data_IF_250499339491
#
_entry.id   IF_250499339491
#
_cell.length_a   1.000
_cell.length_b   1.000
_cell.length_c   1.000
_cell.angle_alpha   90.00
_cell.angle_beta   90.00
_cell.angle_gamma   90.00
#
_symmetry.space_group_name_H-M   'P 1'
#
loop_
_entity.id
_entity.type
_entity.pdbx_description
1 polymer ?
#
# COMPACT_ATOMS: atom_id res chain seq x y z
N UNK A 1 -45.80 3.86 -5.40
CA UNK A 1 -45.00 3.34 -4.84
C UNK A 1 -45.23 1.78 -4.87
N UNK A 2 -44.98 1.01 -5.51
CA UNK A 2 -45.11 -0.73 -5.24
C UNK A 2 -44.21 -1.24 -4.41
N UNK A 3 -45.07 -2.19 -3.62
CA UNK A 3 -43.92 -2.77 -2.35
C UNK A 3 -43.15 -3.77 -2.69
N UNK A 4 -43.10 -4.09 -4.35
CA UNK A 4 -42.02 -4.78 -4.72
C UNK A 4 -40.37 -3.74 -4.96
N UNK A 5 -40.84 -2.71 -5.19
CA UNK A 5 -39.73 -1.48 -4.88
C UNK A 5 -39.06 -1.01 -3.33
N UNK A 6 -39.89 -1.58 -2.76
CA UNK A 6 -39.21 -1.09 -1.21
C UNK A 6 -39.10 -2.10 -0.62
N UNK A 7 -38.70 -3.52 -1.20
CA UNK A 7 -38.44 -4.77 -0.85
C UNK A 7 -37.21 -4.57 -1.59
N UNK A 8 -36.68 -4.55 -3.01
CA UNK A 8 -35.73 -4.27 -3.15
C UNK A 8 -34.47 -3.04 -2.79
N UNK A 9 -34.98 -2.58 -2.68
CA UNK A 9 -34.65 -1.13 -2.01
C UNK A 9 -33.92 -1.68 -0.20
N UNK A 10 -34.64 -2.29 0.15
CA UNK A 10 -34.28 -2.91 1.42
C UNK A 10 -33.58 -3.99 1.11
N UNK A 11 -33.51 -4.72 0.56
CA UNK A 11 -32.36 -6.45 0.51
C UNK A 11 -31.07 -5.25 -0.67
N UNK A 12 -31.07 -4.50 -0.96
CA UNK A 12 -29.83 -3.59 -1.81
C UNK A 12 -29.28 -2.37 -0.48
N UNK A 13 -30.07 -2.01 0.02
CA UNK A 13 -29.26 -1.79 1.20
C UNK A 13 -28.52 -2.54 2.23
N UNK A 14 -29.39 -3.75 2.42
CA UNK A 14 -29.08 -4.59 3.57
C UNK A 14 -27.45 -5.15 2.82
N UNK A 15 -27.72 -5.53 1.39
CA UNK A 15 -26.05 -6.30 1.04
C UNK A 15 -25.36 -5.25 1.17
N UNK A 16 -25.39 -3.96 1.01
CA UNK A 16 -24.20 -2.87 0.65
C UNK A 16 -23.86 -3.27 2.11
N UNK A 17 -24.80 -2.59 3.16
CA UNK A 17 -24.24 -2.61 4.38
C UNK A 17 -23.96 -3.60 4.99
N UNK A 18 -24.22 -4.53 5.13
CA UNK A 18 -23.20 -6.42 4.98
C UNK A 18 -21.60 -6.04 4.82
N UNK A 19 -21.67 -5.70 3.67
CA UNK A 19 -20.10 -5.27 3.13
C UNK A 19 -19.61 -4.36 4.20
N UNK A 20 -19.41 -3.17 4.14
CA UNK A 20 -19.44 -2.49 5.02
C UNK A 20 -19.36 -3.08 6.35
N UNK A 21 -20.23 -3.58 7.10
CA UNK A 21 -20.18 -3.60 8.26
C UNK A 21 -19.16 -5.09 8.68
N UNK A 22 -18.87 -5.99 7.55
CA UNK A 22 -18.09 -6.72 7.57
C UNK A 22 -16.48 -6.57 7.61
N UNK A 23 -16.51 -5.51 6.39
CA UNK A 23 -15.12 -4.56 6.60
C UNK A 23 -14.45 -3.67 7.92
N UNK A 24 -15.86 -3.32 8.56
CA UNK A 24 -15.63 -2.31 9.85
C UNK A 24 -14.97 -3.19 10.94
N UNK A 25 -15.80 -4.56 10.83
CA UNK A 25 -15.28 -5.57 11.91
C UNK A 25 -14.22 -6.57 11.74
N UNK A 26 -13.58 -6.67 10.21
CA UNK A 26 -12.38 -7.40 10.29
C UNK A 26 -11.48 -6.27 10.72
N UNK A 27 -11.27 -4.77 10.43
CA UNK A 27 -10.50 -3.92 10.97
C UNK A 27 -9.92 -3.45 12.42
N UNK A 28 -11.58 -3.79 13.32
CA UNK A 28 -11.40 -3.69 14.54
C UNK A 28 -11.16 -5.16 15.30
N UNK A 29 -11.09 -6.10 14.53
CA UNK A 29 -10.59 -7.77 14.90
C UNK A 29 -9.03 -6.98 15.08
N UNK A 30 -8.51 -6.77 13.93
CA UNK A 30 -7.10 -6.36 13.51
C UNK A 30 -6.57 -5.45 14.46
N UNK A 31 -6.96 -4.66 14.52
CA UNK A 31 -6.58 -3.70 15.49
C UNK A 31 -6.73 -4.02 16.87
N UNK A 32 -7.94 -4.88 17.29
CA UNK A 32 -7.88 -5.01 18.99
C UNK A 32 -7.11 -5.94 19.06
N UNK A 33 -6.47 -6.74 18.50
CA UNK A 33 -4.98 -7.57 18.97
C UNK A 33 -3.72 -7.10 18.80
N UNK A 34 -3.43 -6.32 17.92
CA UNK A 34 -2.43 -5.90 17.45
C UNK A 34 -1.97 -4.43 17.90
N UNK A 35 -2.98 -3.70 18.43
CA UNK A 35 -3.32 -2.59 19.16
C UNK A 35 -2.49 -1.21 18.45
N UNK A 36 -2.34 -0.96 17.27
CA UNK A 36 -1.18 -0.45 16.60
C UNK A 36 -1.36 -0.51 15.19
N UNK A 37 -2.31 0.80 14.76
CA UNK A 37 -2.32 0.72 13.27
C UNK A 37 -1.29 0.37 12.30
N UNK A 38 -1.18 -0.33 11.81
CA UNK A 38 0.20 -0.79 10.91
C UNK A 38 0.05 -0.21 9.59
N UNK A 39 0.56 0.96 9.87
CA UNK A 39 0.54 1.72 8.19
C UNK A 39 2.13 1.22 7.46
N UNK A 40 2.74 0.94 7.78
CA UNK A 40 4.02 0.35 7.15
C UNK A 40 4.09 -0.93 6.25
N UNK A 41 3.19 -1.55 6.79
CA UNK A 41 2.45 -2.92 5.88
C UNK A 41 2.00 -2.39 4.27
N UNK A 42 1.33 -1.17 4.16
CA UNK A 42 0.60 -0.39 3.18
C UNK A 42 1.91 0.06 2.40
N UNK A 43 2.61 0.29 3.27
CA UNK A 43 3.46 1.29 2.37
C UNK A 43 4.47 0.50 1.51
N UNK A 44 4.69 -0.34 2.18
CA UNK A 44 6.06 -1.42 1.88
C UNK A 44 5.06 -2.53 0.56
N UNK A 45 4.10 -2.48 0.54
CA UNK A 45 3.16 -3.11 -0.03
C UNK A 45 3.23 -2.48 -1.54
N UNK A 46 2.96 -0.82 -1.31
CA UNK A 46 2.62 -0.09 -2.73
C UNK A 46 4.63 0.00 -3.26
N UNK A 47 5.24 0.37 -2.31
CA UNK A 47 6.60 0.22 -2.69
C UNK A 47 7.13 -1.09 -3.57
N UNK A 48 7.18 -2.14 -3.57
CA UNK A 48 6.83 -3.38 -3.99
C UNK A 48 6.14 -3.57 -5.50
N UNK A 49 4.96 -3.20 -5.47
CA UNK A 49 3.98 -3.25 -6.84
C UNK A 49 4.09 -1.99 -7.20
N UNK A 50 5.13 -0.49 -7.12
CA UNK A 50 5.53 0.06 -7.75
C UNK A 50 6.96 -0.25 -9.03
N UNK A 51 7.56 -0.84 -8.10
CA UNK A 51 8.99 -1.21 -8.39
C UNK A 51 8.86 -2.48 -9.19
N UNK A 52 7.78 -3.71 -9.13
CA UNK A 52 7.57 -4.35 -10.01
C UNK A 52 7.19 -3.41 -11.53
N UNK A 53 5.89 -3.03 -11.25
CA UNK A 53 5.71 -2.09 -12.48
C UNK A 53 6.70 -1.48 -13.20
N UNK A 54 7.58 -0.59 -12.59
CA UNK A 54 8.58 0.03 -13.05
C UNK A 54 9.79 -0.68 -13.66
N UNK A 55 9.81 -1.92 -13.14
CA UNK A 55 10.89 -2.90 -13.96
C UNK A 55 10.37 -3.80 -15.34
N UNK A 56 8.68 -4.18 -14.89
CA UNK A 56 8.03 -4.45 -16.00
C UNK A 56 8.16 -4.45 -17.29
N UNK A 57 7.43 -2.57 -17.02
CA UNK A 57 7.23 -1.75 -17.98
C UNK A 57 8.63 -1.28 -18.69
N UNK A 58 9.85 -1.52 -18.08
CA UNK A 58 11.31 -1.46 -18.93
C UNK A 58 11.39 -2.65 -19.31
N UNK A 59 11.31 -3.70 -18.71
CA UNK A 59 11.74 -4.85 -19.77
C UNK A 59 10.32 -5.22 -20.98
N UNK A 60 9.56 -4.81 -20.70
CA UNK A 60 8.46 -5.12 -21.79
C UNK A 60 8.71 -3.68 -23.04
N UNK A 61 9.66 -2.57 -23.12
CA UNK A 61 10.07 -2.25 -23.85
C UNK A 61 11.39 -2.73 -24.63
N UNK A 62 11.93 -3.81 -24.21
CA UNK A 62 13.11 -4.30 -24.76
C UNK A 62 12.22 -5.57 -24.96
N UNK A 63 10.73 -6.12 -24.93
CA UNK A 63 10.59 -7.06 -25.76
C UNK A 63 11.03 -8.32 -25.33
N UNK A 64 11.20 -8.66 -23.54
CA UNK A 64 11.33 -9.63 -23.07
C UNK A 64 9.92 -10.68 -22.94
N UNK A 65 10.35 -12.34 -22.84
CA UNK A 65 9.16 -12.80 -22.77
C UNK A 65 8.25 -12.61 -22.21
N UNK A 66 7.24 -13.17 -21.58
CA UNK A 66 6.11 -12.57 -20.48
C UNK A 66 6.45 -13.34 -19.00
N UNK A 67 6.97 -14.49 -19.21
CA UNK A 67 7.44 -15.24 -18.04
C UNK A 67 8.98 -14.80 -17.75
N UNK A 68 9.88 -14.10 -18.29
CA UNK A 68 11.40 -13.60 -18.17
C UNK A 68 10.74 -12.22 -17.19
N UNK A 69 9.72 -11.55 -17.47
CA UNK A 69 9.43 -9.91 -17.17
C UNK A 69 8.92 -10.45 -15.55
N UNK A 70 7.77 -11.25 -15.73
CA UNK A 70 7.43 -11.69 -14.19
C UNK A 70 8.32 -11.96 -13.32
N UNK A 71 9.38 -12.55 -13.46
CA UNK A 71 10.02 -13.59 -12.45
C UNK A 71 11.14 -12.07 -12.06
N UNK A 72 11.66 -11.40 -13.62
CA UNK A 72 12.45 -10.34 -12.91
C UNK A 72 11.95 -9.43 -12.17
N UNK A 73 11.14 -8.90 -12.40
CA UNK A 73 10.19 -7.99 -11.95
C UNK A 73 9.53 -8.08 -10.58
N UNK A 74 8.94 -9.63 -10.17
CA UNK A 74 8.93 -10.10 -9.00
C UNK A 74 10.67 -9.96 -7.88
N UNK A 75 11.59 -10.25 -8.07
CA UNK A 75 12.81 -11.10 -7.91
C UNK A 75 13.31 -9.12 -7.28
N UNK A 76 13.24 -8.06 -8.57
CA UNK A 76 13.82 -6.93 -8.16
C UNK A 76 12.47 -5.98 -6.78
N UNK A 77 11.23 -6.73 -7.32
CA UNK A 77 10.24 -5.74 -6.51
C UNK A 77 10.30 -6.83 -4.62
N UNK A 78 10.69 -8.04 -4.55
CA UNK A 78 11.13 -8.67 -3.16
C UNK A 78 12.28 -8.10 -2.89
N UNK A 79 13.63 -7.82 -3.61
CA UNK A 79 14.60 -6.84 -3.40
C UNK A 79 14.41 -5.91 -2.64
N UNK A 80 13.70 -5.06 -3.16
CA UNK A 80 13.75 -3.59 -2.76
C UNK A 80 12.84 -3.23 -1.57
N UNK A 81 11.91 -3.84 -1.70
CA UNK A 81 10.63 -4.32 -0.42
C UNK A 81 11.43 -4.80 0.67
N UNK A 82 12.24 -5.85 0.82
CA UNK A 82 13.39 -6.79 1.65
C UNK A 82 14.05 -5.24 2.16
N UNK A 83 14.61 -4.66 1.32
CA UNK A 83 15.70 -3.64 1.51
C UNK A 83 15.07 -2.15 2.73
N UNK A 84 14.08 -1.69 2.49
CA UNK A 84 13.16 -0.79 2.34
C UNK A 84 12.86 -1.60 3.91
N UNK A 85 11.94 -2.69 4.23
CA UNK A 85 11.62 -3.34 5.27
C UNK A 85 12.54 -3.15 6.39
N UNK A 86 14.13 -3.59 5.72
CA UNK A 86 15.66 -3.70 6.74
C UNK A 86 15.78 -2.40 7.60
N UNK A 87 15.75 -1.13 6.50
CA UNK A 87 15.56 0.15 6.85
C UNK A 87 14.85 1.30 7.62
N UNK A 88 13.54 0.22 7.53
CA UNK A 88 12.58 0.56 8.79
C UNK A 88 12.96 0.22 9.78
N UNK A 89 13.02 -1.20 10.12
CA UNK A 89 13.81 -1.75 11.36
C UNK A 89 14.84 -1.27 11.98
N UNK A 90 15.52 -0.77 11.46
CA UNK A 90 17.22 -0.34 11.86
C UNK A 90 16.58 1.56 12.01
N UNK A 91 16.09 2.09 11.57
CA UNK A 91 16.18 3.23 11.68
C UNK A 91 14.46 4.16 12.63
N UNK A 92 13.52 3.13 12.83
CA UNK A 92 12.52 3.30 13.43
C UNK A 92 12.46 2.10 14.51
N UNK A 93 12.16 0.89 14.90
CA UNK A 93 12.46 -0.04 16.16
C UNK A 93 13.31 -0.04 16.57
N UNK A 94 14.80 0.00 16.51
CA UNK A 94 15.80 0.48 17.07
C UNK A 94 15.67 1.39 18.06
N UNK A 95 15.37 2.84 17.92
CA UNK A 95 15.19 3.95 18.91
C UNK A 95 13.78 3.63 19.66
N UNK A 96 13.07 3.58 19.40
CA UNK A 96 11.81 2.84 20.03
C UNK A 96 11.81 2.37 20.79
N UNK A 97 13.06 1.31 20.98
CA UNK A 97 13.19 -0.10 21.72
C UNK A 97 14.05 0.63 23.56
N UNK A 98 14.49 1.81 23.06
CA UNK A 98 14.89 2.72 23.99
C UNK A 98 13.95 3.58 24.92
N UNK A 99 12.44 4.05 24.02
CA UNK A 99 11.83 4.90 24.38
C UNK A 99 10.55 4.59 25.06
N UNK A 100 10.38 3.88 26.27
CA UNK A 100 9.38 2.91 27.21
C UNK A 100 8.25 4.07 27.03
N UNK A 101 7.84 5.16 26.55
CA UNK A 101 7.13 6.22 26.28
C UNK A 101 5.54 6.48 25.79
N UNK A 102 5.60 6.75 24.34
CA UNK A 102 4.62 7.45 24.02
C UNK A 102 4.40 6.57 22.23
N UNK A 103 3.43 5.14 22.30
CA UNK A 103 3.02 4.45 21.61
C UNK A 103 2.15 5.17 20.79
N UNK A 104 1.60 6.07 20.28
CA UNK A 104 0.32 7.11 19.54
C UNK A 104 0.93 7.76 18.89
N UNK A 105 2.13 8.34 18.50
CA UNK A 105 2.50 8.80 17.34
C UNK A 105 3.79 8.30 16.71
N UNK A 106 3.89 7.20 16.53
CA UNK A 106 5.15 6.46 15.36
C UNK A 106 4.29 7.17 13.96
N UNK A 107 3.08 7.27 13.64
CA UNK A 107 2.98 7.11 12.19
C UNK A 107 2.87 8.21 11.40
N UNK A 108 3.19 9.27 11.98
CA UNK A 108 3.64 10.46 11.46
C UNK A 108 4.86 10.78 10.86
N UNK A 109 5.92 10.06 11.51
CA UNK A 109 7.46 10.43 11.27
C UNK A 109 8.05 9.57 10.31
N UNK A 110 7.53 8.24 9.86
CA UNK A 110 8.33 7.30 8.86
C UNK A 110 7.62 8.14 7.72
N UNK A 111 6.26 8.60 7.89
CA UNK A 111 5.32 8.66 6.20
C UNK A 111 6.44 9.81 5.48
N UNK A 112 6.93 11.28 5.81
CA UNK A 112 7.45 11.97 5.24
C UNK A 112 8.36 11.64 4.58
N UNK A 113 9.35 10.34 4.37
CA UNK A 113 10.49 10.36 3.71
C UNK A 113 9.99 9.57 2.30
N UNK A 114 8.47 8.99 2.42
CA UNK A 114 7.57 8.62 1.22
C UNK A 114 7.29 9.65 0.56
N UNK A 115 6.51 10.59 1.07
CA UNK A 115 5.83 11.75 0.64
C UNK A 115 6.59 12.47 -0.43
N UNK A 116 8.29 12.95 0.11
CA UNK A 116 9.09 13.65 -0.66
C UNK A 116 9.05 13.19 -1.71
N UNK A 117 9.10 11.58 -1.70
CA UNK A 117 10.07 10.58 -3.25
C UNK A 117 8.67 11.00 -3.97
N UNK A 118 8.26 10.61 -3.72
CA UNK A 118 6.38 10.80 -4.93
C UNK A 118 6.24 12.13 -5.06
N UNK A 119 6.24 13.40 -4.41
CA UNK A 119 5.84 14.56 -4.79
C UNK A 119 7.15 15.01 -5.83
N UNK A 120 8.08 14.69 -5.75
CA UNK A 120 9.52 14.44 -7.07
C UNK A 120 9.17 13.54 -7.95
N UNK A 121 8.77 12.80 -7.67
CA UNK A 121 8.05 12.01 -9.33
C UNK A 121 6.66 12.17 -9.62
N UNK A 122 5.96 12.66 -9.10
CA UNK A 122 4.86 13.62 -9.70
C UNK A 122 5.34 14.44 -10.17
N UNK A 123 6.82 15.36 -10.20
CA UNK A 123 6.94 16.17 -10.96
C UNK A 123 7.91 15.27 -12.32
N UNK A 124 7.80 14.26 -12.04
CA UNK A 124 8.79 13.67 -13.35
C UNK A 124 7.53 13.17 -13.85
N UNK A 125 6.64 12.88 -14.17
CA UNK A 125 5.49 12.34 -14.93
C UNK A 125 5.28 13.30 -15.73
N UNK A 126 5.28 14.52 -15.91
CA UNK A 126 5.15 15.36 -16.63
C UNK A 126 6.25 15.75 -17.50
N UNK A 127 7.42 15.30 -17.23
CA UNK A 127 8.39 14.93 -18.59
C UNK A 127 8.43 13.91 -19.82
N UNK A 128 7.16 13.17 -19.00
CA UNK A 128 7.66 11.75 -19.74
C UNK A 128 6.40 11.78 -21.26
N UNK A 129 5.70 12.29 -21.07
CA UNK A 129 4.04 12.82 -21.77
C UNK A 129 4.46 14.16 -23.27
N UNK A 130 5.64 14.16 -23.70
CA UNK A 130 5.43 14.54 -25.32
C UNK A 130 6.59 13.98 -25.72
N UNK A 131 7.21 14.05 -27.11
CA UNK A 131 7.83 13.96 -27.93
C UNK A 131 6.80 14.48 -29.48
N UNK A 132 7.09 15.25 -29.99
CA UNK A 132 6.00 15.61 -31.00
C UNK A 132 5.75 15.01 -32.17
#
# INVERSE_FOLDING_TARGET
MDFSYFIELFFSGLTRGSIYALIALGYTMVYGIIGLINFAHGEIYMIGAFTAFIVATVLSIYGFPLLAIIIIAGVAAAVWSSAYGYTIEKIAYKPLRHARGYLHSSVPLACPFFSRIMFCWHRLQIFCHFPP
#
